data_IF_523481835271
#
_entry.id   IF_523481835271
#
_cell.length_a   1.000
_cell.length_b   1.000
_cell.length_c   1.000
_cell.angle_alpha   90.00
_cell.angle_beta   90.00
_cell.angle_gamma   90.00
#
_symmetry.space_group_name_H-M   'P 1'
#
loop_
_entity.id
_entity.type
_entity.pdbx_description
1 polymer ?
#
# COMPACT_ATOMS: atom_id res chain seq x y z
N UNK A 1 -26.55 -15.15 -1.19
CA UNK A 1 -25.40 -15.21 -0.14
C UNK A 1 -24.96 -13.86 0.55
N UNK A 2 -25.38 -13.86 1.70
CA UNK A 2 -25.51 -12.36 2.69
C UNK A 2 -24.04 -11.62 2.37
N UNK A 3 -23.60 -10.26 2.41
CA UNK A 3 -22.93 -9.54 2.56
C UNK A 3 -21.64 -9.93 3.56
N UNK A 4 -22.90 -10.30 4.71
CA UNK A 4 -21.90 -11.04 5.75
C UNK A 4 -20.69 -12.00 5.82
N UNK A 5 -20.95 -13.12 5.06
CA UNK A 5 -20.38 -14.15 5.07
C UNK A 5 -19.13 -13.97 3.62
N UNK A 6 -19.33 -12.84 3.14
CA UNK A 6 -18.32 -12.21 1.57
C UNK A 6 -17.28 -11.31 3.20
N UNK A 7 -18.15 -10.69 3.80
CA UNK A 7 -17.31 -10.12 4.74
C UNK A 7 -16.32 -10.63 5.35
N UNK A 8 -16.72 -11.65 5.83
CA UNK A 8 -15.93 -12.74 6.68
C UNK A 8 -14.81 -13.45 5.89
N UNK A 9 -15.05 -13.64 4.36
CA UNK A 9 -14.21 -14.00 3.31
C UNK A 9 -12.71 -12.72 3.28
N UNK A 10 -13.34 -11.73 3.26
CA UNK A 10 -12.81 -10.29 3.35
C UNK A 10 -11.88 -10.14 4.58
N UNK A 11 -12.21 -10.59 5.59
CA UNK A 11 -11.45 -10.65 6.80
C UNK A 11 -10.21 -11.94 7.04
N UNK A 12 -10.53 -13.24 6.61
CA UNK A 12 -10.14 -14.29 6.60
C UNK A 12 -9.41 -14.26 5.46
N UNK A 13 -9.08 -13.64 4.48
CA UNK A 13 -8.50 -13.93 3.13
C UNK A 13 -8.46 -15.27 2.59
N UNK A 14 -9.93 -15.70 2.08
CA UNK A 14 -10.44 -16.51 1.48
C UNK A 14 -10.38 -15.96 0.25
N UNK A 15 -9.10 -15.78 -0.62
CA UNK A 15 -9.21 -15.26 -1.69
C UNK A 15 -9.49 -16.20 -3.10
N UNK A 16 -10.12 -17.37 -2.48
CA UNK A 16 -10.81 -18.14 -3.50
C UNK A 16 -12.46 -18.00 -3.50
N UNK A 17 -12.97 -17.33 -2.44
CA UNK A 17 -13.96 -17.15 -2.09
C UNK A 17 -14.41 -15.89 -2.87
N UNK A 18 -13.33 -14.91 -2.38
CA UNK A 18 -13.64 -13.36 -3.16
C UNK A 18 -13.74 -13.39 -4.66
N UNK A 19 -12.67 -14.10 -5.02
CA UNK A 19 -12.37 -14.36 -6.71
C UNK A 19 -13.79 -15.14 -7.27
N UNK A 20 -14.00 -15.70 -6.51
CA UNK A 20 -15.13 -16.56 -7.14
C UNK A 20 -16.48 -15.25 -6.86
N UNK A 21 -16.58 -14.98 -6.18
CA UNK A 21 -17.79 -13.94 -5.68
C UNK A 21 -17.77 -12.63 -6.67
N UNK A 22 -16.44 -12.18 -7.11
CA UNK A 22 -16.40 -11.47 -7.96
C UNK A 22 -16.54 -11.87 -9.55
N UNK A 23 -16.19 -13.21 -9.59
CA UNK A 23 -16.42 -13.49 -11.25
C UNK A 23 -18.13 -14.07 -11.30
N UNK A 24 -18.84 -14.21 -10.14
CA UNK A 24 -19.99 -15.26 -10.27
C UNK A 24 -21.01 -14.18 -9.73
N UNK A 25 -21.19 -13.19 -8.89
CA UNK A 25 -21.88 -12.10 -8.34
C UNK A 25 -21.37 -10.55 -9.18
N UNK A 26 -22.32 -9.53 -9.35
CA UNK A 26 -22.31 -8.58 -9.84
C UNK A 26 -21.80 -7.59 -8.55
N UNK A 27 -20.67 -6.89 -8.69
CA UNK A 27 -20.24 -6.23 -7.49
C UNK A 27 -20.87 -5.24 -6.95
N UNK A 28 -22.41 -4.85 -7.17
CA UNK A 28 -23.66 -4.69 -6.42
C UNK A 28 -24.17 -5.36 -5.30
N UNK A 29 -23.77 -6.64 -4.87
CA UNK A 29 -23.54 -6.89 -3.36
C UNK A 29 -22.67 -6.19 -2.58
N UNK A 30 -21.82 -5.52 -2.65
CA UNK A 30 -20.66 -5.41 -2.18
C UNK A 30 -20.71 -3.92 -1.72
N UNK A 31 -20.21 -2.92 -0.80
CA UNK A 31 -19.86 -2.22 -0.75
C UNK A 31 -18.05 -1.92 -0.94
N UNK A 32 -18.13 -1.75 -2.11
CA UNK A 32 -16.89 -1.42 -3.24
C UNK A 32 -15.49 -0.81 -2.05
N UNK A 33 -16.10 0.71 -1.68
CA UNK A 33 -14.96 0.98 -1.25
C UNK A 33 -14.38 -0.28 0.22
N UNK A 34 -15.04 -0.64 1.14
CA UNK A 34 -14.91 -1.21 2.12
C UNK A 34 -13.72 -2.75 1.56
N UNK A 35 -14.37 -2.78 0.49
CA UNK A 35 -13.44 -4.05 -0.25
C UNK A 35 -12.43 -3.64 -0.93
N UNK A 36 -12.00 -2.55 -1.19
CA UNK A 36 -10.74 -1.50 -2.12
C UNK A 36 -10.15 -1.71 -0.73
N UNK A 37 -10.31 -0.65 0.74
CA UNK A 37 -9.64 -0.45 1.86
C UNK A 37 -9.11 -1.89 2.49
N UNK A 38 -10.29 -2.79 2.54
CA UNK A 38 -9.76 -4.44 3.19
C UNK A 38 -8.86 -4.70 2.20
N UNK A 39 -9.04 -5.00 0.83
CA UNK A 39 -7.92 -5.95 0.32
C UNK A 39 -6.37 -5.03 0.24
N UNK A 40 -6.61 -3.57 0.32
CA UNK A 40 -5.09 -3.12 0.27
C UNK A 40 -4.51 -3.22 1.51
N UNK A 41 -5.31 -2.95 2.63
CA UNK A 41 -4.92 -3.61 3.85
C UNK A 41 -4.04 -5.30 4.58
N UNK A 42 -4.94 -6.31 3.92
CA UNK A 42 -4.71 -7.40 4.08
C UNK A 42 -3.75 -7.71 2.82
N UNK A 43 -3.17 -6.85 2.09
CA UNK A 43 -2.50 -7.14 0.88
C UNK A 43 -2.93 -8.04 -0.41
N UNK A 44 -4.14 -8.31 -0.28
CA UNK A 44 -4.63 -9.01 -1.67
C UNK A 44 -4.52 -7.96 -3.08
N UNK A 45 -3.35 -8.24 -3.71
CA UNK A 45 -3.08 -7.23 -5.21
C UNK A 45 -4.12 -7.67 -6.18
N UNK A 46 -4.23 -8.80 -6.29
CA UNK A 46 -5.27 -9.42 -7.37
C UNK A 46 -6.50 -8.90 -7.32
N UNK A 47 -7.28 -8.57 -5.59
CA UNK A 47 -8.54 -7.73 -6.07
C UNK A 47 -8.40 -6.45 -5.95
N UNK A 48 -7.76 -5.90 -5.57
CA UNK A 48 -7.21 -4.69 -5.27
C UNK A 48 -7.52 -4.19 -7.17
N UNK A 49 -6.45 -4.96 -8.18
CA UNK A 49 -6.52 -4.73 -9.17
C UNK A 49 -7.89 -4.92 -9.89
N UNK A 50 -8.50 -6.21 -9.85
CA UNK A 50 -10.18 -6.88 -10.36
C UNK A 50 -11.13 -5.01 -9.63
N UNK A 51 -10.95 -5.09 -8.75
CA UNK A 51 -11.91 -3.83 -8.19
C UNK A 51 -11.59 -2.39 -9.08
N UNK A 52 -10.23 -1.91 -9.28
CA UNK A 52 -9.40 -0.57 -9.98
C UNK A 52 -10.28 -0.83 -11.18
N UNK A 53 -9.80 -2.20 -12.06
CA UNK A 53 -10.39 -2.25 -13.50
C UNK A 53 -11.44 -2.56 -13.53
N UNK A 54 -12.85 -2.71 -12.94
CA UNK A 54 -14.18 -3.68 -12.99
C UNK A 54 -15.13 -2.26 -13.65
N UNK A 55 -15.44 -2.48 -14.94
CA UNK A 55 -16.02 -1.83 -16.38
C UNK A 55 -17.05 -0.60 -15.62
N UNK A 56 -17.48 -0.70 -14.03
CA UNK A 56 -18.89 0.27 -13.33
C UNK A 56 -18.24 0.60 -12.44
N UNK A 57 -17.01 0.76 -12.05
CA UNK A 57 -16.84 1.35 -10.49
C UNK A 57 -16.39 3.03 -11.27
N UNK A 58 -17.01 3.66 -9.97
CA UNK A 58 -16.87 5.04 -9.54
C UNK A 58 -15.53 5.24 -8.98
N UNK A 59 -14.33 5.02 -9.49
CA UNK A 59 -13.36 5.70 -8.66
C UNK A 59 -13.51 6.69 -7.88
N UNK A 60 -13.91 8.13 -7.83
CA UNK A 60 -14.17 9.35 -6.77
C UNK A 60 -14.91 8.21 -5.57
N UNK A 61 -16.07 7.38 -6.08
CA UNK A 61 -16.37 7.10 -4.30
C UNK A 61 -15.07 6.56 -3.82
N UNK A 62 -14.09 6.24 -4.00
CA UNK A 62 -13.04 4.82 -3.03
C UNK A 62 -12.43 6.19 -2.61
N UNK A 63 -12.02 5.40 -1.07
CA UNK A 63 -11.79 6.21 -0.31
C UNK A 63 -10.37 5.49 -0.43
N UNK A 64 -9.33 6.08 -1.68
CA UNK A 64 -7.98 5.80 -1.43
C UNK A 64 -6.80 6.33 -1.09
N UNK A 65 -7.23 7.05 0.24
CA UNK A 65 -6.77 7.83 1.08
C UNK A 65 -6.38 6.38 2.37
N UNK A 66 -7.72 6.61 2.80
CA UNK A 66 -7.29 5.14 3.79
C UNK A 66 -7.12 4.03 2.94
N UNK A 67 -7.38 3.33 2.11
CA UNK A 67 -6.84 2.20 1.47
C UNK A 67 -5.35 2.52 1.10
N UNK A 68 -4.55 3.87 0.85
CA UNK A 68 -3.57 4.07 1.06
C UNK A 68 -2.43 3.69 2.38
N UNK A 69 -3.28 4.55 3.29
CA UNK A 69 -2.95 4.16 4.88
C UNK A 69 -2.98 3.17 5.26
N UNK A 70 -3.76 2.06 5.17
CA UNK A 70 -4.03 0.22 5.06
C UNK A 70 -2.93 -0.14 4.73
N UNK A 71 -2.46 -0.16 3.41
CA UNK A 71 -1.45 -0.81 2.70
C UNK A 71 0.09 -0.63 4.01
N UNK A 72 -0.01 1.13 3.67
CA UNK A 72 1.61 1.29 4.78
C UNK A 72 1.60 0.77 5.44
N UNK A 73 0.81 1.38 6.62
CA UNK A 73 0.43 0.75 8.22
C UNK A 73 0.98 -1.04 8.18
N UNK A 74 0.18 -1.82 7.48
CA UNK A 74 0.12 -3.34 7.08
C UNK A 74 1.69 -3.39 6.46
N UNK A 75 2.47 -2.71 5.75
CA UNK A 75 3.65 -3.17 4.84
C UNK A 75 3.40 -3.81 3.48
N UNK A 76 2.23 -3.09 3.23
CA UNK A 76 1.70 -4.05 2.00
C UNK A 76 2.11 -2.99 0.24
N UNK A 77 3.80 -3.02 0.39
CA UNK A 77 4.04 -2.10 -0.77
C UNK A 77 3.78 -2.53 -1.66
N UNK A 78 3.65 -3.62 -2.06
CA UNK A 78 3.41 -4.12 -3.71
C UNK A 78 2.28 -3.34 -4.12
N UNK A 79 1.50 -3.21 -3.35
CA UNK A 79 -0.32 -2.39 -3.32
C UNK A 79 0.34 -1.00 -3.49
N UNK A 80 1.19 -0.69 -2.36
CA UNK A 80 1.63 0.97 -2.53
C UNK A 80 2.00 1.36 -3.96
N UNK A 81 3.57 0.62 -4.29
CA UNK A 81 3.47 0.65 -5.87
C UNK A 81 2.78 0.35 -6.62
N UNK A 82 1.51 -0.63 -7.05
CA UNK A 82 1.19 -1.15 -7.61
C UNK A 82 0.13 0.35 -7.89
N UNK A 83 -0.50 0.96 -6.81
CA UNK A 83 -1.45 2.28 -6.38
C UNK A 83 -0.53 3.26 -7.35
N UNK A 84 0.52 3.64 -7.05
CA UNK A 84 1.04 5.26 -7.15
C UNK A 84 1.75 4.94 -8.77
N UNK A 85 2.41 3.84 -9.50
CA UNK A 85 1.99 3.70 -10.52
C UNK A 85 0.90 3.74 -11.92
N UNK A 86 -0.12 2.83 -11.08
CA UNK A 86 -1.43 2.82 -11.96
C UNK A 86 -2.42 3.98 -12.22
N UNK A 87 -2.54 5.07 -10.91
CA UNK A 87 -3.57 5.63 -10.47
C UNK A 87 -3.29 7.46 -10.58
N UNK A 88 -3.20 7.80 -11.54
CA UNK A 88 -2.39 9.43 -12.17
C UNK A 88 -2.87 10.17 -11.14
N UNK A 89 -2.34 11.20 -10.62
CA UNK A 89 -2.47 12.17 -9.78
C UNK A 89 -2.80 11.98 -8.41
N UNK A 90 -2.77 10.43 -7.80
CA UNK A 90 -2.22 9.78 -6.48
C UNK A 90 -1.58 10.72 -5.89
N UNK A 91 -1.47 11.40 -4.77
CA UNK A 91 -0.84 12.17 -4.35
C UNK A 91 -1.38 11.97 -2.47
N UNK A 92 -0.22 11.34 -2.23
CA UNK A 92 -0.13 10.92 -0.55
C UNK A 92 1.09 11.25 0.16
N UNK A 93 1.04 12.11 1.54
CA UNK A 93 1.90 11.86 2.52
C UNK A 93 2.70 10.74 2.94
N UNK A 94 4.07 10.09 2.34
CA UNK A 94 4.76 9.41 2.65
C UNK A 94 5.74 9.70 3.80
N UNK A 95 5.59 10.43 4.17
CA UNK A 95 6.30 11.21 5.33
C UNK A 95 6.41 10.22 6.61
N UNK A 96 5.33 9.76 7.24
CA UNK A 96 4.81 9.05 8.09
C UNK A 96 5.60 7.53 8.10
N UNK A 97 5.03 6.88 6.82
CA UNK A 97 5.43 5.93 6.11
C UNK A 97 6.92 5.63 6.04
N UNK A 98 7.75 6.45 5.80
CA UNK A 98 9.34 6.51 5.42
C UNK A 98 9.81 6.49 6.67
N UNK A 99 9.47 7.01 8.09
CA UNK A 99 10.00 7.13 9.49
C UNK A 99 9.61 5.87 9.93
N UNK A 100 7.94 5.35 9.63
CA UNK A 100 8.05 3.71 10.19
C UNK A 100 8.58 2.74 9.69
N UNK A 101 8.99 2.76 8.06
CA UNK A 101 9.76 1.75 6.88
C UNK A 101 11.23 1.45 7.59
N UNK A 102 12.02 3.07 8.25
CA UNK A 102 13.03 2.93 8.91
C UNK A 102 13.20 2.76 9.73
N UNK A 103 12.27 2.53 10.87
CA UNK A 103 12.03 2.37 12.37
C UNK A 103 12.51 0.55 12.17
N UNK A 104 11.65 -0.14 10.99
CA UNK A 104 11.30 -1.31 10.98
C UNK A 104 12.30 -2.14 10.24
N UNK A 105 12.89 -1.07 9.40
CA UNK A 105 13.58 -2.08 8.26
C UNK A 105 13.23 -2.31 7.38
N UNK A 106 12.39 -1.79 7.01
CA UNK A 106 11.71 -2.43 5.41
C UNK A 106 11.67 -1.78 4.49
N UNK A 107 13.11 -2.23 4.10
CA UNK A 107 13.56 -2.12 2.45
C UNK A 107 13.01 -1.28 1.66
N UNK A 108 12.33 -2.32 1.16
CA UNK A 108 11.24 -2.37 0.02
C UNK A 108 10.09 -1.09 0.23
N UNK A 109 9.85 -0.74 1.38
CA UNK A 109 8.76 0.88 1.63
C UNK A 109 10.20 1.73 0.99
N UNK A 110 11.09 1.84 2.55
CA UNK A 110 11.96 3.12 1.57
C UNK A 110 12.28 3.02 0.20
N UNK A 111 12.52 1.49 -0.45
CA UNK A 111 13.07 1.70 -1.86
C UNK A 111 11.15 2.79 -2.59
N UNK A 112 10.28 2.51 -1.85
CA UNK A 112 8.82 2.84 -2.81
C UNK A 112 8.75 4.38 -2.68
N UNK A 113 9.11 4.84 -1.07
CA UNK A 113 8.69 6.08 -0.70
C UNK A 113 9.96 7.20 -1.54
N UNK A 114 10.58 6.59 -1.91
CA UNK A 114 11.95 6.98 -2.23
C UNK A 114 11.94 7.58 -3.91
N UNK A 115 11.34 6.45 -4.70
CA UNK A 115 10.85 6.24 -5.68
C UNK A 115 9.85 7.77 -6.46
N UNK A 116 8.67 7.48 -5.60
CA UNK A 116 7.46 7.64 -6.13
C UNK A 116 7.21 8.67 -5.11
N UNK A 117 7.71 9.58 -4.05
CA UNK A 117 7.24 10.30 -3.05
C UNK A 117 8.40 11.58 -3.42
N UNK A 118 7.50 13.12 -2.75
CA UNK A 118 7.87 13.87 -3.14
C UNK A 118 9.35 14.14 -1.87
N UNK A 119 10.53 14.22 -2.66
CA UNK A 119 11.63 13.91 -1.90
C UNK A 119 11.82 15.93 -0.98
N UNK A 120 10.89 16.47 -0.90
CA UNK A 120 10.76 17.91 -0.06
C UNK A 120 10.20 17.65 1.15
N UNK A 121 9.68 15.88 0.92
CA UNK A 121 8.91 16.12 2.17
C UNK A 121 9.07 15.17 3.35
N UNK A 122 10.21 14.69 2.85
CA UNK A 122 10.73 13.74 3.65
C UNK A 122 12.52 13.97 4.76
N UNK A 123 12.19 13.80 5.53
CA UNK A 123 13.60 13.86 6.95
C UNK A 123 14.35 12.49 6.47
N UNK A 124 15.54 12.54 5.49
CA UNK A 124 16.20 11.35 5.58
C UNK A 124 17.22 10.74 6.12
N UNK A 125 17.59 12.09 6.98
CA UNK A 125 18.54 12.34 8.21
C UNK A 125 17.91 11.27 9.47
N UNK A 126 16.59 12.02 9.87
CA UNK A 126 15.75 11.10 10.67
C UNK A 126 15.66 9.36 10.41
N UNK A 127 15.16 9.26 9.52
CA UNK A 127 15.47 8.14 8.86
C UNK A 127 16.17 7.31 9.23
N UNK A 128 17.28 7.48 8.61
CA UNK A 128 18.57 7.32 8.99
C UNK A 128 19.09 6.56 10.62
N UNK A 129 18.39 7.56 11.41
CA UNK A 129 19.15 7.67 12.51
C UNK A 129 17.96 6.65 13.47
N UNK A 130 16.69 6.33 12.72
CA UNK A 130 16.06 5.19 13.50
C UNK A 130 16.62 3.93 12.84
N UNK A 131 17.11 3.73 11.79
CA UNK A 131 17.53 2.39 11.07
C UNK A 131 18.58 2.26 12.11
N UNK A 132 19.92 3.12 12.29
CA UNK A 132 20.69 3.29 12.97
C UNK A 132 20.62 2.23 13.97
N UNK A 133 19.61 3.14 15.20
CA UNK A 133 18.81 3.03 16.20
C UNK A 133 18.92 1.38 16.71
N UNK A 134 18.23 0.85 15.86
CA UNK A 134 17.20 -0.26 15.44
C UNK A 134 17.80 -1.54 14.91
N UNK A 135 19.30 -1.06 14.19
CA UNK A 135 20.47 -1.93 14.14
C UNK A 135 20.06 -2.60 12.51
N UNK A 136 19.20 -1.72 11.79
CA UNK A 136 18.33 -2.57 10.35
C UNK A 136 20.10 -2.30 9.37
N UNK A 137 20.85 -2.87 9.13
CA UNK A 137 22.11 -2.75 8.71
C UNK A 137 21.92 -2.65 7.31
N UNK A 138 21.05 -3.67 6.77
CA UNK A 138 21.16 -3.98 5.28
C UNK A 138 20.55 -2.71 4.71
N UNK A 139 19.48 -2.08 5.55
CA UNK A 139 18.59 -0.34 5.35
C UNK A 139 19.76 0.52 5.20
N UNK A 140 20.63 0.55 5.97
CA UNK A 140 21.74 1.60 6.11
C UNK A 140 22.46 1.59 4.90
N UNK A 141 22.86 0.32 4.53
CA UNK A 141 23.72 0.22 3.55
C UNK A 141 23.04 0.58 1.79
N UNK A 142 22.09 0.54 1.71
CA UNK A 142 21.07 0.81 0.73
C UNK A 142 20.95 2.52 0.84
N UNK A 143 20.81 3.26 2.05
CA UNK A 143 20.77 4.34 2.28
C UNK A 143 21.85 5.35 2.02
N UNK A 144 22.56 4.30 2.20
CA UNK A 144 24.31 5.39 1.83
C UNK A 144 24.40 5.19 0.80
N UNK A 145 24.36 4.71 0.42
CA UNK A 145 25.17 3.92 -1.52
C UNK A 145 23.98 4.51 -2.26
N UNK A 146 22.61 4.30 -2.17
CA UNK A 146 21.88 5.09 -3.36
C UNK A 146 21.56 6.41 -3.05
N UNK A 147 21.27 7.07 -1.82
CA UNK A 147 20.83 8.36 -1.47
C UNK A 147 21.87 9.24 -1.44
N UNK A 148 23.17 8.94 -0.41
CA UNK A 148 23.96 9.99 -0.16
C UNK A 148 25.35 10.09 -1.09
N UNK A 149 25.97 8.73 -1.95
CA UNK A 149 27.00 8.81 -2.43
C UNK A 149 26.87 9.50 -3.65
N UNK A 150 25.69 9.22 -4.10
CA UNK A 150 24.75 10.48 -5.29
C UNK A 150 24.53 11.87 -5.50
N UNK A 151 25.00 12.73 -4.23
CA UNK A 151 24.66 13.80 -3.67
C UNK A 151 26.03 14.81 -3.70
N UNK A 152 27.10 14.02 -4.44
CA UNK A 152 28.31 14.53 -4.59
C UNK A 152 28.82 13.84 -5.96
#
# INVERSE_FOLDING_TARGET
>A
MNAEKIRLACEYGSVGIIQWCLDAISLECFDINSLMVESCGYGWINIVKRVWNHEHINHDKLDMKTAMNDACTYNRFEIVTWLLQNIDGLKFDMSNVLMESCRHGWIDSVKTVIQNGDSTLYNITSCISQACTNGHLELIEYMYKDIWAKSF
#
